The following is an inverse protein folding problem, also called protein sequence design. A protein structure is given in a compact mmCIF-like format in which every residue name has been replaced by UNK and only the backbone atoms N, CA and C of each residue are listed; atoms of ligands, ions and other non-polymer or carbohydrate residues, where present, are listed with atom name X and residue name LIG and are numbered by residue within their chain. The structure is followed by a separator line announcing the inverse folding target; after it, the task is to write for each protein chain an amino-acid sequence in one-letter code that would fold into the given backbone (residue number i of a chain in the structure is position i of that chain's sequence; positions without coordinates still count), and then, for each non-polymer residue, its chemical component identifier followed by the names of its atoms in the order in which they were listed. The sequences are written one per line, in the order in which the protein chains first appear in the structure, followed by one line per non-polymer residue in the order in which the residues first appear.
data_IF_947147418870
#
_entry.id   IF_947147418870
#
_cell.length_a   1.000
_cell.length_b   1.000
_cell.length_c   1.000
_cell.angle_alpha   90.00
_cell.angle_beta   90.00
_cell.angle_gamma   90.00
#
_symmetry.space_group_name_H-M   'P 1'
#
loop_
_entity.id
_entity.type
_entity.pdbx_description
1 polymer ?
#
# COMPACT_ATOMS: atom_id res chain seq x y z
N UNK A 1 -3.27 -12.75 10.42
CA UNK A 1 -2.80 -12.10 9.52
C UNK A 1 -2.76 -10.52 10.58
N UNK A 2 -1.97 -10.58 11.85
CA UNK A 2 -2.01 -9.67 12.54
C UNK A 2 0.10 -8.98 12.29
N UNK A 3 -0.21 -8.35 11.50
CA UNK A 3 1.15 -7.31 11.27
C UNK A 3 0.84 -6.05 12.62
N UNK A 4 1.43 -6.72 13.71
CA UNK A 4 2.11 -5.66 14.54
C UNK A 4 3.55 -5.15 13.79
N UNK A 5 3.84 -5.05 12.76
CA UNK A 5 4.93 -4.27 12.32
C UNK A 5 4.25 -3.34 11.20
N UNK A 6 4.85 -2.04 11.58
CA UNK A 6 4.65 -0.78 10.60
C UNK A 6 6.15 -0.88 10.00
N UNK A 7 5.85 -1.39 8.69
CA UNK A 7 7.29 -1.18 7.79
C UNK A 7 7.54 0.30 6.80
N UNK A 8 8.75 1.22 7.19
CA UNK A 8 8.76 2.46 6.11
C UNK A 8 9.82 1.33 4.96
N UNK A 9 9.65 2.62 4.25
CA UNK A 9 10.16 1.84 2.79
C UNK A 9 11.53 1.91 2.87
N UNK A 10 12.39 3.06 2.96
CA UNK A 10 13.98 2.38 4.06
C UNK A 10 14.05 1.12 4.54
N UNK A 11 13.40 1.07 5.32
CA UNK A 11 13.60 -0.32 6.24
C UNK A 11 13.16 -1.89 5.33
N UNK A 12 12.04 -2.00 4.39
CA UNK A 12 12.33 -2.86 3.59
C UNK A 12 13.34 -3.08 2.56
N UNK A 13 13.93 -1.59 1.70
CA UNK A 13 14.76 -1.97 1.17
C UNK A 13 15.80 -2.32 2.25
N UNK A 14 16.45 -2.33 3.26
CA UNK A 14 17.39 -3.18 4.02
C UNK A 14 17.22 -4.41 4.15
N UNK A 15 15.50 -5.30 4.07
CA UNK A 15 15.73 -6.34 3.79
C UNK A 15 15.24 -7.34 2.67
N UNK A 16 15.72 -6.16 1.78
CA UNK A 16 15.54 -6.95 -0.16
C UNK A 16 17.09 -7.30 -0.34
N UNK A 17 18.33 -6.96 0.54
CA UNK A 17 19.86 -7.23 0.42
C UNK A 17 19.76 -7.47 -1.06
N UNK A 18 20.68 -7.75 -1.58
CA UNK A 18 20.96 -7.77 -2.92
C UNK A 18 20.74 -8.48 -3.79
N UNK A 19 19.48 -9.68 -3.03
CA UNK A 19 18.77 -10.46 -3.95
C UNK A 19 17.79 -10.09 -4.80
N UNK A 20 17.26 -9.18 -4.37
CA UNK A 20 15.54 -8.88 -4.82
C UNK A 20 15.82 -7.17 -5.14
N UNK A 21 15.31 -7.19 -6.57
CA UNK A 21 14.84 -5.68 -7.12
C UNK A 21 13.26 -5.12 -6.88
N UNK A 22 13.26 -4.19 -5.81
CA UNK A 22 12.08 -3.42 -5.64
C UNK A 22 11.57 -3.08 -7.19
N UNK A 23 10.78 -3.19 -7.82
CA UNK A 23 10.09 -3.18 -9.23
C UNK A 23 9.14 -2.24 -9.09
N UNK A 24 8.45 -1.91 -8.06
CA UNK A 24 6.50 -1.32 -7.75
C UNK A 24 6.31 -1.35 -6.52
N UNK A 25 5.53 -0.42 -6.55
CA UNK A 25 4.94 -0.50 -4.73
C UNK A 25 3.69 0.10 -4.90
N UNK A 26 2.38 -0.57 -4.37
CA UNK A 26 1.02 -0.30 -4.36
C UNK A 26 0.81 -0.15 -3.06
N UNK A 27 -0.29 0.75 -2.57
CA UNK A 27 -1.06 1.30 -1.14
C UNK A 27 -2.17 0.73 -1.65
N UNK A 28 -2.79 -0.20 -0.15
CA UNK A 28 -4.19 -0.53 -0.68
C UNK A 28 -5.46 -0.32 0.79
N UNK A 29 -6.14 0.20 0.54
CA UNK A 29 -7.17 0.65 1.37
C UNK A 29 -6.80 2.03 2.11
N UNK A 30 -6.28 3.16 1.46
CA UNK A 30 -6.17 5.08 2.24
C UNK A 30 -6.74 5.33 2.87
N UNK A 31 -8.62 5.13 2.58
CA UNK A 31 -9.67 5.52 3.15
C UNK A 31 -10.41 3.86 3.52
N UNK A 32 -11.08 4.29 4.82
CA UNK A 32 -11.44 3.08 5.34
C UNK A 32 -13.17 3.11 5.01
N UNK A 33 -13.41 2.80 3.11
CA UNK A 33 -14.64 2.76 2.26
C UNK A 33 -15.39 1.99 3.71
N UNK A 34 -15.03 0.83 4.38
CA UNK A 34 -16.21 0.25 4.72
C UNK A 34 -16.70 1.00 5.74
N UNK A 35 -16.27 1.94 6.56
CA UNK A 35 -17.24 2.49 7.24
C UNK A 35 -18.39 3.79 6.73
N UNK A 36 -17.87 3.78 5.36
CA UNK A 36 -18.57 4.82 4.53
C UNK A 36 -20.41 4.07 4.47
N UNK A 37 -21.66 4.53 4.18
CA UNK A 37 -22.26 4.50 3.72
C UNK A 37 -22.58 3.70 2.63
N UNK A 38 -23.06 2.73 2.03
CA UNK A 38 -23.05 2.07 0.75
C UNK A 38 -23.20 2.99 -0.77
N UNK A 39 -24.05 3.81 -0.61
CA UNK A 39 -23.97 5.27 -1.69
C UNK A 39 -22.71 6.11 -1.78
N UNK A 40 -22.01 5.67 -0.98
CA UNK A 40 -20.46 6.85 -1.31
C UNK A 40 -19.21 5.86 -1.26
N UNK A 41 -19.40 4.50 -1.67
CA UNK A 41 -18.71 3.46 -1.64
C UNK A 41 -17.93 3.52 -3.38
N UNK A 42 -18.87 3.45 -3.78
CA UNK A 42 -18.40 3.60 -5.91
C UNK A 42 -17.19 4.68 -5.60
N UNK A 43 -17.75 6.13 -5.11
CA UNK A 43 -17.13 7.23 -5.13
C UNK A 43 -15.59 7.12 -4.59
N UNK A 44 -15.81 6.64 -3.12
CA UNK A 44 -14.68 6.94 -1.98
C UNK A 44 -14.02 5.67 -2.46
N UNK A 45 -13.99 4.43 -3.45
CA UNK A 45 -13.37 3.56 -3.78
C UNK A 45 -12.28 4.14 -5.30
N UNK A 46 -13.06 5.04 -6.25
CA UNK A 46 -12.56 5.55 -7.06
C UNK A 46 -11.47 6.68 -6.68
N UNK A 47 -11.84 7.17 -5.92
CA UNK A 47 -10.50 8.32 -4.83
C UNK A 47 -9.33 7.55 -4.28
N UNK A 48 -9.87 6.68 -3.03
CA UNK A 48 -9.19 5.24 -2.62
C UNK A 48 -8.17 4.89 -4.48
N UNK A 49 -8.49 4.53 -4.62
CA UNK A 49 -7.62 3.91 -5.85
C UNK A 49 -6.38 4.62 -6.68
N UNK A 50 -7.06 5.84 -6.46
CA UNK A 50 -6.52 6.96 -7.04
C UNK A 50 -5.10 7.27 -5.98
N UNK A 51 -5.31 7.77 -4.73
CA UNK A 51 -4.46 8.07 -3.66
C UNK A 51 -3.41 6.99 -3.94
N UNK A 52 -3.95 5.39 -3.70
CA UNK A 52 -3.07 4.36 -3.27
C UNK A 52 -1.96 4.44 -5.06
N UNK A 53 -1.81 5.03 -5.75
CA UNK A 53 -1.05 5.30 -7.06
C UNK A 53 0.24 6.88 -6.90
N UNK A 54 -0.37 7.33 -5.93
CA UNK A 54 0.28 8.83 -5.44
C UNK A 54 1.26 8.08 -4.17
N UNK A 55 2.73 8.88 -4.25
CA UNK A 55 3.50 9.27 -2.77
C UNK A 55 2.79 9.32 -1.79
N UNK A 56 1.16 9.29 -1.57
CA UNK A 56 0.62 9.39 -0.37
C UNK A 56 -0.11 7.93 0.14
N UNK A 57 0.13 7.18 -1.18
CA UNK A 57 0.21 5.19 -0.40
C UNK A 57 1.08 5.17 0.68
N UNK A 58 2.15 5.45 0.97
CA UNK A 58 2.56 5.15 2.84
C UNK A 58 1.51 5.91 3.44
N UNK A 59 0.68 6.24 3.25
CA UNK A 59 -0.31 6.09 4.60
C UNK A 59 -1.24 4.86 4.71
N UNK A 60 -1.32 3.95 3.49
CA UNK A 60 -2.21 3.21 3.19
C UNK A 60 -2.31 1.79 4.11
N UNK A 61 -3.34 1.72 4.63
CA UNK A 61 -3.21 0.37 5.64
C UNK A 61 -2.82 -1.03 5.27
N UNK A 62 -2.17 -1.39 4.20
CA UNK A 62 -0.93 -2.14 3.33
C UNK A 62 -0.57 -1.58 2.55
N UNK A 63 0.65 -2.00 2.06
CA UNK A 63 1.82 -1.82 1.11
C UNK A 63 2.45 -2.67 0.33
N UNK A 64 2.06 -3.29 -0.85
CA UNK A 64 2.45 -4.35 -1.34
C UNK A 64 3.52 -3.84 -2.25
N UNK A 65 4.45 -4.66 -2.11
CA UNK A 65 5.97 -4.52 -2.85
C UNK A 65 6.02 -5.37 -3.86
N UNK A 66 6.25 -5.18 -5.36
CA UNK A 66 6.60 -6.40 -5.77
C UNK A 66 7.82 -6.17 -6.12
N UNK A 67 8.88 -7.22 -5.89
CA UNK A 67 9.95 -7.84 -6.30
C UNK A 67 10.17 -8.72 -7.44
N UNK A 68 11.46 -8.29 -7.97
CA UNK A 68 11.94 -8.89 -9.02
C UNK A 68 13.47 -9.37 -8.36
N UNK A 69 13.59 -11.04 -8.44
CA UNK A 69 14.80 -11.56 -7.97
C UNK A 69 15.42 -11.42 -9.02
N UNK A 70 16.89 -10.84 -9.11
CA UNK A 70 17.97 -10.59 -9.41
C UNK A 70 18.69 -11.83 -10.03
#
# INVERSE_FOLDING_TARGET
WHGANSYEQTEVRQYLEDRWEPVDEQGILFLPIHRFPNRLRPLLLGLDRQINRTPLKKYSSYRVYILRKK
#
